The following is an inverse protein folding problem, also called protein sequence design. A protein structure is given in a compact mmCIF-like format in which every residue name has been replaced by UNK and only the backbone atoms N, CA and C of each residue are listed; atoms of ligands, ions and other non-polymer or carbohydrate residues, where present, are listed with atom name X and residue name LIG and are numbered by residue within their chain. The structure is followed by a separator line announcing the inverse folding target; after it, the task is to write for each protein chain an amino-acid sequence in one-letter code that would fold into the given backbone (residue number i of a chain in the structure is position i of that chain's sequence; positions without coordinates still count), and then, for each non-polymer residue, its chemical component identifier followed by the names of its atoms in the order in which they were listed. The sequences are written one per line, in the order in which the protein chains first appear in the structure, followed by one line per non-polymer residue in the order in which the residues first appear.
data_IF_914024909452
#
_entry.id   IF_914024909452
#
_cell.length_a   1.000
_cell.length_b   1.000
_cell.length_c   1.000
_cell.angle_alpha   90.00
_cell.angle_beta   90.00
_cell.angle_gamma   90.00
#
_symmetry.space_group_name_H-M   'P 1'
#
loop_
_entity.id
_entity.type
_entity.pdbx_description
1 polymer ?
#
# COMPACT_ATOMS: atom_id res chain seq x y z
N UNK A 1 57.62 -6.31 -21.53
CA UNK A 1 58.07 -4.81 -21.02
C UNK A 1 58.97 -4.42 -22.27
N UNK A 2 59.00 -3.58 -22.95
CA UNK A 2 60.14 -2.96 -23.97
C UNK A 2 61.41 -2.46 -23.09
N UNK A 3 62.41 -2.58 -23.65
CA UNK A 3 63.95 -2.17 -22.76
C UNK A 3 63.70 -0.87 -23.24
N UNK A 4 64.13 -0.02 -22.52
CA UNK A 4 63.82 1.73 -22.62
C UNK A 4 65.27 2.14 -23.41
N UNK A 5 65.43 1.87 -23.86
CA UNK A 5 66.80 2.09 -24.57
C UNK A 5 67.77 3.72 -24.87
N UNK A 6 66.54 4.39 -25.24
CA UNK A 6 66.83 5.62 -25.70
C UNK A 6 65.78 6.93 -25.23
N UNK A 7 66.51 8.43 -25.01
CA UNK A 7 65.48 9.33 -24.83
C UNK A 7 64.01 9.43 -25.69
N UNK A 8 63.89 8.77 -26.92
CA UNK A 8 62.44 8.65 -27.99
C UNK A 8 62.00 7.74 -27.15
N UNK A 9 62.32 6.51 -26.87
CA UNK A 9 61.50 5.46 -26.42
C UNK A 9 61.22 5.56 -24.94
N UNK A 10 61.86 6.65 -24.21
CA UNK A 10 61.27 6.91 -22.89
C UNK A 10 59.99 8.70 -22.92
N UNK A 11 59.70 8.62 -24.53
CA UNK A 11 59.05 9.66 -24.77
C UNK A 11 57.49 9.10 -24.92
N UNK A 12 57.83 7.86 -25.66
CA UNK A 12 56.74 7.40 -26.27
C UNK A 12 56.03 6.47 -24.99
N UNK A 13 56.98 5.79 -24.25
CA UNK A 13 56.19 5.41 -23.11
C UNK A 13 55.61 6.23 -22.09
N UNK A 14 56.07 7.21 -21.94
CA UNK A 14 55.51 8.01 -20.93
C UNK A 14 53.98 8.32 -21.80
N UNK A 15 53.76 8.57 -23.16
CA UNK A 15 52.66 9.30 -23.67
C UNK A 15 51.53 8.04 -23.66
N UNK A 16 52.25 6.96 -23.64
CA UNK A 16 51.20 5.37 -23.95
C UNK A 16 50.94 5.28 -22.56
N UNK A 17 51.57 5.70 -21.78
CA UNK A 17 51.10 5.53 -20.23
C UNK A 17 50.19 6.50 -19.49
N UNK A 18 50.30 7.67 -20.22
CA UNK A 18 49.56 9.08 -20.24
C UNK A 18 47.99 8.77 -20.43
N UNK A 19 47.83 8.16 -22.16
CA UNK A 19 46.63 7.96 -22.55
C UNK A 19 46.03 6.77 -21.78
N UNK A 20 46.89 5.59 -21.28
CA UNK A 20 46.40 4.74 -20.74
C UNK A 20 45.45 5.10 -19.37
N UNK A 21 46.28 5.80 -18.48
CA UNK A 21 45.72 6.31 -17.38
C UNK A 21 44.84 7.49 -17.40
N UNK A 22 44.21 7.96 -18.51
CA UNK A 22 43.40 8.90 -18.61
C UNK A 22 42.53 8.15 -18.82
N UNK A 23 42.34 6.55 -20.18
CA UNK A 23 41.58 5.56 -20.10
C UNK A 23 40.58 4.99 -18.64
N UNK A 24 41.89 4.56 -17.57
CA UNK A 24 41.77 3.78 -16.50
C UNK A 24 41.18 4.81 -15.58
N UNK A 25 41.26 6.60 -15.38
CA UNK A 25 40.63 7.63 -14.87
C UNK A 25 38.95 7.41 -15.16
N UNK A 26 38.66 7.41 -16.60
CA UNK A 26 37.59 7.38 -17.03
C UNK A 26 37.04 6.20 -16.90
N UNK A 27 37.55 5.25 -16.62
CA UNK A 27 36.17 3.57 -16.17
C UNK A 27 35.93 3.90 -15.08
N UNK A 28 37.29 3.93 -14.18
CA UNK A 28 37.04 4.11 -12.62
C UNK A 28 35.96 5.12 -12.61
N UNK A 29 35.84 6.52 -12.98
CA UNK A 29 34.90 6.88 -12.60
C UNK A 29 33.30 7.02 -13.07
N UNK A 30 33.08 6.13 -13.91
CA UNK A 30 31.58 5.19 -14.57
C UNK A 30 31.17 4.32 -13.78
N UNK A 31 32.53 4.04 -12.98
CA UNK A 31 31.91 2.75 -12.38
C UNK A 31 31.43 3.35 -11.02
N UNK A 32 32.21 4.54 -10.46
CA UNK A 32 31.68 4.70 -9.19
C UNK A 32 30.57 5.38 -9.22
N UNK A 33 30.04 6.07 -10.70
CA UNK A 33 28.99 6.65 -10.83
C UNK A 33 27.90 5.77 -10.87
N UNK A 34 28.34 4.31 -11.71
CA UNK A 34 27.08 3.65 -11.76
C UNK A 34 27.23 2.46 -10.60
N UNK A 35 28.25 2.52 -9.47
CA UNK A 35 27.96 2.14 -8.05
C UNK A 35 26.93 2.46 -7.19
N UNK A 36 27.50 3.80 -7.17
CA UNK A 36 26.98 5.01 -6.54
C UNK A 36 25.24 5.19 -6.95
N UNK A 37 24.99 5.37 -8.52
CA UNK A 37 23.44 4.86 -8.42
C UNK A 37 22.81 3.94 -8.30
N UNK A 38 23.49 3.25 -8.30
CA UNK A 38 23.03 1.43 -8.09
C UNK A 38 22.73 1.25 -6.15
N UNK A 39 23.38 1.75 -5.84
CA UNK A 39 23.02 2.04 -4.44
C UNK A 39 22.39 2.97 -3.67
N UNK A 40 21.71 3.94 -4.26
CA UNK A 40 20.35 4.54 -4.25
C UNK A 40 19.25 3.87 -3.99
N UNK A 41 18.72 4.14 -2.89
CA UNK A 41 17.55 3.18 -2.29
C UNK A 41 16.29 3.40 -3.05
N UNK A 42 16.05 3.71 -3.65
CA UNK A 42 15.41 4.28 -5.07
C UNK A 42 15.49 2.75 -6.22
N UNK A 43 17.19 2.87 -6.48
CA UNK A 43 17.13 1.82 -7.94
C UNK A 43 17.48 0.33 -6.82
N UNK A 44 17.71 -0.05 -5.43
CA UNK A 44 17.79 -0.87 -4.71
C UNK A 44 15.92 -1.57 -4.64
N UNK A 45 15.12 -0.42 -4.32
CA UNK A 45 13.71 -0.96 -4.55
C UNK A 45 13.27 -1.56 -5.64
N UNK A 46 13.64 -0.76 -6.98
CA UNK A 46 12.80 -0.89 -8.45
C UNK A 46 13.70 -2.33 -8.66
N UNK A 47 15.27 -2.76 -8.57
CA UNK A 47 15.44 -4.08 -8.31
C UNK A 47 14.62 -5.35 -8.19
N UNK A 48 14.62 -4.69 -6.93
CA UNK A 48 13.63 -5.79 -5.77
C UNK A 48 12.53 -5.84 -6.13
N UNK A 49 12.13 -4.79 -6.25
CA UNK A 49 10.33 -5.07 -6.71
C UNK A 49 10.21 -5.56 -8.43
N UNK A 50 11.46 -5.49 -9.07
CA UNK A 50 11.25 -6.20 -10.34
C UNK A 50 11.53 -7.41 -9.78
N UNK A 51 12.36 -7.95 -9.32
CA UNK A 51 12.89 -8.98 -8.73
C UNK A 51 11.57 -9.88 -8.32
N UNK A 52 10.97 -9.23 -7.35
CA UNK A 52 9.54 -10.15 -6.73
C UNK A 52 8.29 -9.88 -7.59
N UNK A 53 8.49 -9.30 -8.66
CA UNK A 53 7.13 -9.63 -9.69
C UNK A 53 7.81 -10.43 -10.62
N UNK A 54 9.00 -10.25 -10.84
CA UNK A 54 9.61 -11.61 -12.45
C UNK A 54 9.29 -12.73 -11.43
N UNK A 55 9.01 -13.03 -10.68
CA UNK A 55 8.80 -14.38 -9.39
C UNK A 55 7.36 -14.83 -9.33
N UNK A 56 7.23 -15.90 -10.01
CA UNK A 56 5.50 -15.79 -9.44
C UNK A 56 5.03 -16.34 -8.40
N UNK A 57 5.91 -17.17 -7.54
CA UNK A 57 6.00 -17.80 -6.35
C UNK A 57 6.24 -16.64 -4.79
N UNK A 58 6.84 -15.28 -5.30
CA UNK A 58 6.79 -14.47 -4.45
C UNK A 58 6.03 -13.67 -4.69
N UNK A 59 4.92 -13.48 -5.94
CA UNK A 59 4.06 -12.26 -5.93
C UNK A 59 3.13 -12.61 -4.78
N UNK A 60 2.82 -14.16 -4.80
CA UNK A 60 1.58 -14.37 -3.93
C UNK A 60 1.61 -13.72 -2.00
N UNK A 61 3.29 -14.16 -2.19
CA UNK A 61 3.66 -14.11 -0.75
C UNK A 61 3.70 -12.19 -0.31
N UNK A 62 3.94 -11.60 -1.21
CA UNK A 62 3.95 -9.77 -1.57
C UNK A 62 2.71 -9.59 -1.55
N UNK A 63 1.96 -10.39 -1.99
CA UNK A 63 -0.02 -10.03 -2.10
C UNK A 63 -0.29 -10.54 -0.78
N UNK A 64 0.13 -11.33 0.07
CA UNK A 64 -0.45 -11.76 1.08
C UNK A 64 -0.15 -11.00 1.96
N UNK A 65 1.22 -10.61 2.35
CA UNK A 65 1.88 -9.57 2.65
C UNK A 65 1.04 -8.03 3.15
N UNK A 66 1.02 -7.52 1.74
CA UNK A 66 0.32 -6.70 1.35
C UNK A 66 -1.33 -6.59 2.18
N UNK A 67 -2.05 -7.55 1.76
CA UNK A 67 -3.58 -7.31 2.24
C UNK A 67 -3.38 -7.39 3.29
N UNK A 68 -2.44 -8.24 4.38
CA UNK A 68 -2.15 -8.80 5.93
C UNK A 68 -1.49 -6.75 6.26
N UNK A 69 -1.33 -6.00 5.79
CA UNK A 69 -0.52 -4.81 6.16
C UNK A 69 -1.39 -3.69 6.24
N UNK A 70 -2.48 -4.02 4.62
CA UNK A 70 -3.96 -3.24 4.70
C UNK A 70 -4.96 -3.34 5.46
N UNK A 71 -5.31 -4.54 5.99
CA UNK A 71 -6.31 -5.18 6.46
C UNK A 71 -5.36 -4.65 7.89
N UNK A 72 -4.72 -5.38 8.68
CA UNK A 72 -4.24 -4.55 9.84
C UNK A 72 -3.74 -2.96 9.86
N UNK A 73 -3.91 -2.59 9.44
CA UNK A 73 -4.18 -0.31 9.00
C UNK A 73 -5.66 -0.60 9.38
N UNK A 74 -6.24 -0.71 8.34
CA UNK A 74 -7.75 -0.91 8.59
C UNK A 74 -8.51 -1.26 9.78
N UNK A 75 -7.42 -2.56 10.66
CA UNK A 75 -8.49 -3.16 11.53
C UNK A 75 -8.25 -2.01 13.21
N UNK A 76 -6.46 -1.69 12.51
CA UNK A 76 -6.30 -0.27 13.55
C UNK A 76 -6.94 0.70 13.81
N UNK A 77 -7.15 0.95 12.23
CA UNK A 77 -7.78 2.08 12.07
C UNK A 77 -9.35 2.23 12.38
N UNK A 78 -9.75 0.85 12.26
CA UNK A 78 -11.55 0.45 13.13
C UNK A 78 -11.36 0.49 14.44
N UNK A 79 -10.77 -0.07 14.80
CA UNK A 79 -10.63 -0.79 16.76
C UNK A 79 -10.04 0.40 17.30
N UNK A 80 -8.92 0.77 17.27
CA UNK A 80 -7.99 1.94 18.39
C UNK A 80 -8.27 3.37 17.48
N UNK A 81 -8.44 3.50 16.63
CA UNK A 81 -8.62 5.16 16.00
C UNK A 81 -10.85 5.21 16.05
N UNK A 82 -10.92 5.50 17.65
CA UNK A 82 -12.22 6.60 18.22
C UNK A 82 -13.30 6.71 16.91
N UNK A 83 -13.24 6.03 16.05
CA UNK A 83 -14.65 6.28 15.47
C UNK A 83 -15.65 5.63 15.52
N UNK A 84 -16.56 5.20 16.29
CA UNK A 84 -17.62 4.62 16.78
C UNK A 84 -18.37 4.81 15.64
N UNK A 85 -18.34 5.83 15.10
CA UNK A 85 -19.45 5.97 13.68
C UNK A 85 -19.41 5.52 12.18
N UNK A 86 -17.76 4.78 11.69
CA UNK A 86 -17.67 4.01 11.09
C UNK A 86 -18.22 2.97 11.27
N UNK A 87 -17.85 2.13 12.29
CA UNK A 87 -19.10 1.00 12.73
C UNK A 87 -19.89 1.11 12.80
N UNK A 88 -20.39 2.06 13.15
CA UNK A 88 -22.38 2.18 13.39
C UNK A 88 -22.85 2.62 11.91
N UNK A 89 -22.06 3.14 10.95
CA UNK A 89 -22.47 3.49 9.65
C UNK A 89 -22.52 2.42 8.96
N UNK A 90 -21.59 1.21 9.02
CA UNK A 90 -21.68 -0.33 8.73
C UNK A 90 -22.60 -1.35 8.93
N UNK A 91 -22.93 -0.98 10.20
CA UNK A 91 -23.94 -1.95 10.88
C UNK A 91 -25.10 -1.15 10.44
N UNK A 92 -25.49 0.09 10.47
CA UNK A 92 -26.96 0.45 9.80
C UNK A 92 -26.90 0.23 8.39
N UNK A 93 -25.88 0.30 7.23
CA UNK A 93 -25.75 -0.05 5.70
C UNK A 93 -26.73 -1.49 5.95
N UNK A 94 -25.79 -2.21 6.50
CA UNK A 94 -26.42 -3.64 6.52
C UNK A 94 -27.70 -4.09 7.34
N UNK A 95 -27.99 -3.47 8.38
CA UNK A 95 -29.36 -3.68 8.80
C UNK A 95 -30.36 -2.86 7.65
N UNK A 96 -30.02 -1.45 6.96
CA UNK A 96 -31.20 -1.17 6.11
C UNK A 96 -30.95 -1.97 4.65
N UNK A 97 -29.77 -2.83 4.11
CA UNK A 97 -29.98 -3.47 3.12
C UNK A 97 -30.80 -4.91 3.34
N UNK A 98 -30.66 -5.39 4.88
CA UNK A 98 -31.20 -6.31 5.24
C UNK A 98 -32.91 -6.56 5.28
N UNK A 99 -33.27 -5.37 5.68
CA UNK A 99 -34.75 -5.12 5.76
C UNK A 99 -35.31 -4.50 4.76
N UNK A 100 -34.55 -3.96 4.04
CA UNK A 100 -34.79 -3.66 2.38
C UNK A 100 -35.26 -4.44 1.77
N UNK A 101 -34.15 -5.54 1.75
CA UNK A 101 -34.31 -6.40 0.76
C UNK A 101 -35.36 -7.87 1.51
N UNK A 102 -35.49 -8.05 2.29
CA UNK A 102 -36.80 -8.88 3.48
C UNK A 102 -38.35 -7.84 2.88
N UNK A 103 -38.36 -6.88 3.18
CA UNK A 103 -39.15 -5.61 3.23
C UNK A 103 -40.05 -5.70 1.20
N UNK A 104 -38.99 -5.84 0.59
CA UNK A 104 -39.40 -5.60 -1.06
C UNK A 104 -40.15 -6.51 -1.50
N UNK A 105 -39.88 -7.84 -0.61
CA UNK A 105 -40.55 -9.20 -0.71
C UNK A 105 -41.91 -9.31 -0.06
N UNK A 106 -41.87 -8.89 0.87
CA UNK A 106 -43.20 -8.76 1.52
C UNK A 106 -43.62 -7.36 2.44
N UNK A 107 -44.13 -6.48 1.36
CA UNK A 107 -44.61 -4.88 1.49
C UNK A 107 -45.68 -4.97 2.82
N UNK A 108 -46.66 -5.87 3.09
CA UNK A 108 -47.27 -6.42 4.15
C UNK A 108 -46.99 -6.55 5.50
N UNK A 109 -45.71 -7.13 5.40
CA UNK A 109 -45.17 -7.59 7.06
C UNK A 109 -44.79 -6.28 7.52
N UNK A 110 -44.71 -4.86 6.99
CA UNK A 110 -43.60 -4.11 6.91
C UNK A 110 -45.01 -3.04 7.92
N UNK A 111 -46.25 -2.93 7.21
CA UNK A 111 -47.39 -2.19 7.29
C UNK A 111 -47.82 -2.87 8.99
N UNK A 112 -47.37 -3.73 9.23
CA UNK A 112 -48.50 -4.55 10.37
C UNK A 112 -47.58 -4.16 11.35
N UNK A 113 -45.58 -4.37 11.36
CA UNK A 113 -44.92 -3.89 12.43
C UNK A 113 -44.96 -2.68 12.14
N UNK A 114 -45.17 -1.44 11.44
CA UNK A 114 -44.75 -0.64 11.71
C UNK A 114 -46.16 0.22 12.27
N UNK A 115 -47.33 -0.63 12.44
CA UNK A 115 -48.30 -0.21 12.93
C UNK A 115 -48.62 -0.65 14.49
N UNK A 116 -47.47 -1.83 14.79
CA UNK A 116 -47.60 -2.65 15.91
C UNK A 116 -47.09 -1.56 16.89
N UNK A 117 -45.37 -1.09 15.77
CA UNK A 117 -44.21 -0.81 16.76
C UNK A 117 -44.77 1.26 17.03
N UNK A 118 -45.41 1.64 16.34
CA UNK A 118 -46.38 3.11 16.37
C UNK A 118 -47.25 3.03 17.51
N UNK A 119 -47.88 1.82 17.45
CA UNK A 119 -48.81 1.64 18.63
C UNK A 119 -48.55 1.56 19.91
N UNK A 120 -47.59 0.34 20.13
CA UNK A 120 -46.47 0.41 21.39
C UNK A 120 -45.72 1.23 21.90
N UNK A 121 -44.93 2.30 20.82
CA UNK A 121 -44.05 3.40 21.34
C UNK A 121 -44.86 4.64 21.35
N UNK A 122 -46.06 4.43 20.94
CA UNK A 122 -46.41 6.02 20.79
C UNK A 122 -48.01 5.88 21.52
N UNK A 123 -48.67 4.73 22.08
CA UNK A 123 -49.64 4.78 22.95
C UNK A 123 -48.87 5.01 24.88
N UNK A 124 -47.82 4.92 25.13
CA UNK A 124 -47.14 4.99 25.91
C UNK A 124 -47.03 6.80 26.55
N UNK A 125 -47.22 7.53 25.80
CA UNK A 125 -47.64 8.67 26.24
C UNK A 125 -48.74 9.44 26.04
N UNK A 126 -49.92 8.80 26.18
CA UNK A 126 -50.90 9.52 26.70
C UNK A 126 -51.11 9.37 28.37
N UNK A 127 -51.03 7.90 28.47
CA UNK A 127 -51.76 7.23 29.79
C UNK A 127 -50.77 8.00 31.34
N UNK A 128 -50.46 8.83 30.79
CA UNK A 128 -49.95 9.77 32.07
C UNK A 128 -50.37 10.93 32.40
N UNK A 129 -51.29 11.72 31.13
CA UNK A 129 -51.51 13.17 31.77
C UNK A 129 -52.68 13.33 32.36
N UNK A 130 -53.69 12.11 32.17
CA UNK A 130 -54.50 11.97 33.75
C UNK A 130 -54.35 11.99 35.05
N UNK A 131 -53.71 12.10 35.59
CA UNK A 131 -53.29 12.51 36.86
C UNK A 131 -53.22 14.24 37.12
N UNK A 132 -53.52 14.98 36.98
CA UNK A 132 -53.54 16.11 37.82
C UNK A 132 -55.02 16.83 37.98
#
# INVERSE_FOLDING_TARGET
MQNITSVSDLKIAIQLLEVEQELKEQQLKEQVHFTYESLKPVNILRNTLHDLISSPSLVDDVLGTSLGLASGFLSKKIVIGTSANILRKIAGYVLQFFVTNTVSQHPDALKSLGKYIMEHLFRKKEMNSDKR
#
